data_IF_500991935226
#
_entry.id   IF_500991935226
#
_cell.length_a   1.000
_cell.length_b   1.000
_cell.length_c   1.000
_cell.angle_alpha   90.00
_cell.angle_beta   90.00
_cell.angle_gamma   90.00
#
_symmetry.space_group_name_H-M   'P 1'
#
loop_
_entity.id
_entity.type
_entity.pdbx_description
1 polymer ?
#
# COMPACT_ATOMS: atom_id res chain seq x y z
N UNK A 1 21.09 -41.34 -53.36
CA UNK A 1 20.01 -40.76 -52.89
C UNK A 1 20.53 -39.68 -51.84
N UNK A 2 20.42 -38.28 -52.28
CA UNK A 2 20.25 -37.06 -51.02
C UNK A 2 19.64 -36.56 -50.67
N UNK A 3 19.39 -37.55 -49.69
CA UNK A 3 17.64 -36.67 -48.79
C UNK A 3 18.43 -35.65 -47.89
N UNK A 4 18.00 -34.46 -48.10
CA UNK A 4 18.44 -32.80 -47.94
C UNK A 4 16.75 -32.63 -46.80
N UNK A 5 17.24 -33.00 -45.18
CA UNK A 5 16.93 -32.58 -44.60
C UNK A 5 16.14 -31.03 -44.15
N UNK A 6 15.40 -30.42 -44.25
CA UNK A 6 15.07 -28.88 -44.53
C UNK A 6 14.95 -28.55 -42.79
N UNK A 7 15.63 -28.47 -41.93
CA UNK A 7 15.65 -28.15 -40.75
C UNK A 7 15.00 -26.77 -40.62
N UNK A 8 13.54 -26.49 -40.54
CA UNK A 8 12.85 -25.27 -40.42
C UNK A 8 13.17 -25.23 -38.95
N UNK A 9 13.97 -24.09 -38.07
CA UNK A 9 14.30 -23.71 -36.96
C UNK A 9 13.12 -22.79 -36.99
N UNK A 10 12.20 -23.27 -36.58
CA UNK A 10 11.03 -22.35 -36.04
C UNK A 10 11.25 -21.43 -35.06
N UNK A 11 11.71 -20.05 -34.95
CA UNK A 11 12.09 -19.09 -33.92
C UNK A 11 10.64 -18.96 -33.15
N UNK A 12 10.28 -19.62 -32.23
CA UNK A 12 9.44 -19.14 -30.94
C UNK A 12 10.00 -18.12 -30.35
N UNK A 13 9.75 -16.74 -30.66
CA UNK A 13 10.02 -15.30 -29.85
C UNK A 13 9.12 -15.74 -28.89
N UNK A 14 9.28 -16.28 -27.79
CA UNK A 14 8.92 -16.43 -26.54
C UNK A 14 9.18 -14.76 -26.07
N UNK A 15 7.99 -13.72 -26.14
CA UNK A 15 8.03 -12.56 -26.09
C UNK A 15 7.23 -12.68 -24.33
N UNK A 16 8.48 -12.21 -23.72
CA UNK A 16 7.90 -12.32 -22.14
C UNK A 16 6.92 -10.90 -22.06
N UNK A 17 5.17 -11.28 -22.10
CA UNK A 17 4.12 -10.66 -21.74
C UNK A 17 4.47 -9.71 -20.64
N UNK A 18 5.19 -8.89 -20.48
CA UNK A 18 5.26 -8.25 -19.40
C UNK A 18 3.95 -7.59 -18.67
N UNK A 19 3.50 -8.42 -18.33
CA UNK A 19 1.91 -7.91 -17.59
C UNK A 19 2.50 -6.90 -16.61
N UNK A 20 2.62 -5.31 -17.12
CA UNK A 20 2.69 -4.54 -16.02
C UNK A 20 1.32 -4.41 -15.31
N UNK A 21 1.56 -5.31 -14.10
CA UNK A 21 0.55 -4.70 -13.36
C UNK A 21 0.34 -3.50 -12.84
N UNK A 22 -0.68 -2.80 -13.45
CA UNK A 22 -1.63 -1.33 -13.30
C UNK A 22 -1.47 -0.77 -11.75
N UNK A 23 -0.71 -0.46 -11.35
CA UNK A 23 -0.65 0.12 -9.88
C UNK A 23 -2.13 1.06 -9.78
N UNK A 24 -3.24 0.17 -9.30
CA UNK A 24 -4.23 1.12 -8.69
C UNK A 24 -3.74 2.01 -7.58
N UNK A 25 -3.90 3.14 -7.89
CA UNK A 25 -3.59 4.19 -6.81
C UNK A 25 -4.30 4.45 -5.65
N UNK A 26 -5.73 4.47 -6.16
CA UNK A 26 -6.78 4.11 -4.69
C UNK A 26 -6.59 2.79 -4.06
N UNK A 27 -5.97 1.81 -4.25
CA UNK A 27 -5.72 0.91 -3.47
C UNK A 27 -4.83 1.25 -2.46
N UNK A 28 -2.89 1.47 -3.09
CA UNK A 28 -2.38 2.45 -2.95
C UNK A 28 -2.80 3.34 -1.82
N UNK A 29 -3.39 3.92 -1.77
CA UNK A 29 -4.23 5.15 -0.94
C UNK A 29 -5.06 4.23 0.48
N UNK A 30 -5.86 3.85 -0.15
CA UNK A 30 -6.55 3.00 1.00
C UNK A 30 -5.75 2.24 1.98
N UNK A 31 -4.64 1.91 1.42
CA UNK A 31 -2.84 1.62 2.26
C UNK A 31 -2.76 1.69 3.22
N UNK A 32 -2.17 3.18 2.76
CA UNK A 32 -1.67 4.42 3.31
C UNK A 32 -2.24 5.02 4.04
N UNK A 33 -3.25 5.37 4.27
CA UNK A 33 -4.67 5.63 5.29
C UNK A 33 -4.87 4.77 6.25
N UNK A 34 -4.59 3.18 6.51
CA UNK A 34 -4.31 2.64 7.08
C UNK A 34 -2.83 2.60 7.99
N UNK A 35 -2.19 2.40 7.58
CA UNK A 35 -0.77 2.75 7.79
C UNK A 35 -0.41 4.12 8.53
N UNK A 36 -0.70 5.14 7.92
CA UNK A 36 -0.78 6.40 8.55
C UNK A 36 -1.62 6.27 10.06
N UNK A 37 -3.04 5.97 10.04
CA UNK A 37 -3.74 6.07 10.93
C UNK A 37 -3.50 4.80 12.09
N UNK A 38 -2.36 4.63 11.59
CA UNK A 38 -2.17 3.09 12.78
C UNK A 38 -0.61 3.45 13.56
N UNK A 39 0.29 4.02 12.71
CA UNK A 39 1.33 5.03 13.33
C UNK A 39 1.00 6.00 13.80
N UNK A 40 -0.03 6.76 13.72
CA UNK A 40 -0.61 8.20 14.77
C UNK A 40 -1.09 7.70 15.86
N UNK A 41 -2.23 5.91 15.90
CA UNK A 41 -2.78 5.77 17.32
C UNK A 41 -1.78 5.09 18.11
N UNK A 42 -0.56 4.98 17.19
CA UNK A 42 0.76 4.06 18.60
C UNK A 42 1.62 5.03 18.50
N UNK A 43 1.64 6.54 18.04
CA UNK A 43 2.28 7.83 18.51
C UNK A 43 3.12 7.44 19.62
N UNK A 44 4.26 7.58 20.22
CA UNK A 44 4.55 8.09 21.36
C UNK A 44 4.52 9.49 22.01
N UNK A 45 3.96 10.21 21.13
CA UNK A 45 3.83 11.57 21.47
C UNK A 45 2.42 12.08 21.83
N UNK A 46 1.40 11.24 21.45
CA UNK A 46 0.02 10.88 21.62
C UNK A 46 -0.60 10.31 22.64
N UNK A 47 -0.88 10.98 23.46
CA UNK A 47 -1.68 10.41 24.38
C UNK A 47 -3.29 10.94 25.02
N UNK A 48 -3.62 10.06 26.18
CA UNK A 48 -5.11 10.36 26.43
C UNK A 48 -6.19 10.82 25.31
N UNK A 49 -6.98 11.40 25.72
CA UNK A 49 -8.16 11.76 24.55
C UNK A 49 -7.40 12.05 22.96
N UNK A 50 -6.29 12.19 23.04
CA UNK A 50 -6.30 12.22 21.09
C UNK A 50 -5.62 10.69 21.15
N UNK A 51 -5.47 10.09 22.07
CA UNK A 51 -4.77 8.77 21.34
C UNK A 51 -6.50 7.71 21.10
N UNK A 52 -7.35 8.09 22.15
CA UNK A 52 -8.60 7.39 21.50
C UNK A 52 -9.30 7.72 20.27
N UNK A 53 -9.00 8.97 20.12
CA UNK A 53 -9.86 9.55 18.85
C UNK A 53 -8.93 8.78 17.81
N UNK A 54 -7.43 8.78 17.78
CA UNK A 54 -6.50 8.67 16.40
C UNK A 54 -6.77 6.72 16.51
N UNK A 55 -6.98 6.15 17.39
CA UNK A 55 -7.72 4.95 17.90
C UNK A 55 -8.85 4.72 17.09
N UNK A 56 -9.75 5.75 17.75
CA UNK A 56 -11.27 5.52 16.80
C UNK A 56 -10.88 5.63 14.86
N UNK A 57 -10.10 6.35 14.50
CA UNK A 57 -9.66 6.79 13.57
C UNK A 57 -9.29 5.71 12.47
N UNK A 58 -8.19 4.88 13.08
CA UNK A 58 -7.07 3.27 12.72
C UNK A 58 -8.52 2.68 12.10
N UNK A 59 -9.52 2.56 13.26
CA UNK A 59 -10.29 1.03 13.30
C UNK A 59 -11.44 1.36 12.41
N UNK A 60 -11.41 2.68 12.26
CA UNK A 60 -12.92 3.19 11.11
C UNK A 60 -11.79 3.02 9.58
N UNK A 61 -10.87 3.77 9.35
CA UNK A 61 -10.12 3.17 8.37
C UNK A 61 -9.45 1.88 7.73
N UNK A 62 -9.37 1.51 8.80
CA UNK A 62 -8.69 -0.44 8.78
C UNK A 62 -10.33 -0.94 7.87
N UNK A 63 -11.46 -1.15 8.63
CA UNK A 63 -12.37 -1.40 8.02
C UNK A 63 -13.10 -1.08 7.14
N UNK A 64 -12.91 -0.01 6.69
CA UNK A 64 -13.40 0.69 5.19
C UNK A 64 -11.90 0.07 4.34
N UNK A 65 -11.23 -0.27 4.36
CA UNK A 65 -10.07 -0.62 3.81
C UNK A 65 -10.43 -2.13 3.31
N UNK A 66 -10.53 -2.99 4.29
CA UNK A 66 -11.13 -4.17 4.61
C UNK A 66 -12.16 -4.94 3.86
N UNK A 67 -12.67 -3.76 3.43
CA UNK A 67 -14.34 -4.14 2.38
C UNK A 67 -14.28 -3.98 1.20
N UNK A 68 -12.65 -3.68 0.90
CA UNK A 68 -12.72 -3.37 -0.55
C UNK A 68 -11.02 -4.12 -0.78
N UNK A 69 -10.20 -4.44 -0.01
CA UNK A 69 -8.79 -4.81 -0.47
C UNK A 69 -8.87 -5.86 1.01
N UNK A 70 -7.85 -6.67 0.49
CA UNK A 70 -7.32 -8.31 1.88
C UNK A 70 -6.54 -7.44 2.76
N UNK A 71 -6.24 -7.98 4.05
CA UNK A 71 -5.58 -7.08 4.90
C UNK A 71 -4.36 -7.57 4.63
N UNK A 72 -3.21 -6.11 4.52
CA UNK A 72 -1.91 -5.83 4.88
C UNK A 72 -1.12 -5.30 5.33
N UNK A 73 -0.91 -5.16 6.52
CA UNK A 73 -0.31 -3.92 7.18
C UNK A 73 1.06 -3.54 7.39
N UNK A 74 2.17 -4.68 6.66
CA UNK A 74 3.30 -4.01 6.42
C UNK A 74 3.25 -3.17 5.05
N UNK A 75 2.32 -3.75 4.07
CA UNK A 75 2.00 -2.56 2.75
C UNK A 75 1.41 -1.42 3.49
N UNK A 76 0.42 -1.51 4.36
CA UNK A 76 -0.20 0.06 4.68
C UNK A 76 1.01 0.73 5.54
N UNK A 77 1.70 0.16 6.39
CA UNK A 77 2.82 1.04 6.60
C UNK A 77 4.23 1.58 5.60
N UNK A 78 4.55 0.64 4.86
CA UNK A 78 5.35 1.30 3.59
C UNK A 78 4.76 2.05 2.63
N UNK A 79 3.52 1.67 2.65
CA UNK A 79 2.50 2.74 1.74
C UNK A 79 2.36 4.62 2.33
N UNK A 80 2.49 4.06 3.39
CA UNK A 80 2.50 5.28 4.15
C UNK A 80 3.40 6.29 4.59
N UNK A 81 4.58 5.67 4.56
CA UNK A 81 6.18 5.92 4.90
C UNK A 81 6.24 7.10 3.10
N UNK A 82 5.91 6.24 2.20
CA UNK A 82 6.39 6.63 0.87
C UNK A 82 5.12 7.92 0.74
N UNK A 83 3.92 8.31 0.88
CA UNK A 83 3.36 8.93 0.85
C UNK A 83 3.77 9.94 1.81
N UNK A 84 3.49 10.45 2.74
CA UNK A 84 3.56 11.17 3.21
C UNK A 84 5.04 11.49 4.37
N UNK A 85 6.34 10.90 4.12
CA UNK A 85 7.53 11.20 4.35
C UNK A 85 7.74 10.35 5.58
N UNK A 86 7.39 10.05 6.50
CA UNK A 86 7.28 9.78 8.05
C UNK A 86 8.12 9.06 8.63
N UNK A 87 9.06 9.66 8.91
CA UNK A 87 10.31 9.06 9.47
C UNK A 87 10.46 8.60 11.12
N UNK A 88 9.82 10.04 11.14
CA UNK A 88 9.57 9.93 13.08
C UNK A 88 7.94 9.66 13.26
N UNK A 89 8.01 9.45 14.84
CA UNK A 89 6.83 9.19 15.81
C UNK A 89 5.94 10.65 15.25
N UNK A 90 4.46 10.52 14.82
CA UNK A 90 3.65 11.92 13.89
C UNK A 90 2.91 12.27 15.28
N UNK A 91 3.55 13.69 15.60
CA UNK A 91 2.52 14.26 16.21
C UNK A 91 1.01 14.88 15.90
N UNK A 92 0.26 15.25 17.19
CA UNK A 92 -0.96 15.11 16.67
C UNK A 92 -2.11 15.61 15.81
N UNK A 93 -1.73 17.09 15.75
CA UNK A 93 -1.64 18.21 14.74
C UNK A 93 -1.42 16.84 13.36
N UNK A 94 -0.48 17.14 13.35
CA UNK A 94 0.30 16.41 11.68
C UNK A 94 -0.83 15.19 11.33
N UNK A 95 -1.24 14.30 12.57
CA UNK A 95 -2.08 13.20 11.81
C UNK A 95 -3.34 13.74 11.68
N UNK A 96 -4.05 14.30 12.41
CA UNK A 96 -5.62 14.87 11.99
C UNK A 96 -5.68 15.73 10.98
N UNK A 97 -4.99 16.59 10.82
CA UNK A 97 -4.42 17.18 9.31
C UNK A 97 -4.62 16.41 7.88
N UNK A 98 -3.53 15.00 8.61
CA UNK A 98 -3.42 14.46 7.14
C UNK A 98 -4.91 13.19 6.99
N UNK A 99 -5.45 12.54 8.40
CA UNK A 99 -6.55 11.77 8.69
C UNK A 99 -8.06 12.37 8.09
N UNK A 100 -8.56 13.63 8.78
CA UNK A 100 -9.75 13.95 8.15
C UNK A 100 -9.69 14.94 7.32
N UNK A 101 -8.73 15.08 5.89
CA UNK A 101 -9.24 15.31 5.27
C UNK A 101 -9.94 14.91 4.06
#
# INVERSE_FOLDING_TARGET
MQNRFKVLLGVILLFPMFAFAKINMAEVNAYAYEGLADMCANSRHITGEQQKELQAIYLQTKHARQKILPANNDFAHYAAKQLWDIHTAPDYEECIVLLKK
#
